data_IF_590509571552
#
_entry.id   IF_590509571552
#
_cell.length_a   1.000
_cell.length_b   1.000
_cell.length_c   1.000
_cell.angle_alpha   90.00
_cell.angle_beta   90.00
_cell.angle_gamma   90.00
#
_symmetry.space_group_name_H-M   'P 1'
#
loop_
_entity.id
_entity.type
_entity.pdbx_description
1 polymer ?
#
# COMPACT_ATOMS: atom_id res chain seq x y z
N UNK A 1 -5.75 -6.16 -2.39
CA UNK A 1 -6.00 -6.89 -1.63
C UNK A 1 -5.54 -5.61 -0.51
N UNK A 2 -6.57 -5.36 0.74
CA UNK A 2 -6.10 -4.41 1.44
C UNK A 2 -6.62 -5.20 3.04
N UNK A 3 -4.88 -5.04 3.57
CA UNK A 3 -4.72 -6.22 4.78
C UNK A 3 -4.62 -4.83 6.07
N UNK A 4 -4.98 -4.95 7.18
CA UNK A 4 -4.37 -4.22 8.05
C UNK A 4 -3.39 -4.38 9.03
N UNK A 5 -2.71 -4.15 9.19
CA UNK A 5 -1.01 -4.40 10.28
C UNK A 5 -1.16 -3.61 11.29
N UNK A 6 -0.80 -4.19 12.56
CA UNK A 6 -1.01 -3.01 13.59
C UNK A 6 0.77 -3.40 13.90
N UNK A 7 1.68 -2.54 13.89
CA UNK A 7 3.28 -2.10 14.14
C UNK A 7 3.02 -2.58 15.82
N UNK A 8 4.23 -3.90 16.27
CA UNK A 8 4.37 -3.97 17.39
C UNK A 8 5.13 -2.99 18.12
N UNK A 9 6.34 -2.63 17.44
CA UNK A 9 6.98 -1.45 18.02
C UNK A 9 6.61 -0.35 18.17
N UNK A 10 6.07 0.29 17.20
CA UNK A 10 5.27 1.63 16.89
C UNK A 10 3.77 1.88 17.62
N UNK A 11 3.14 0.49 17.67
CA UNK A 11 1.56 0.54 18.34
C UNK A 11 0.59 1.23 16.93
N UNK A 12 1.34 1.80 15.90
CA UNK A 12 0.91 2.29 14.82
C UNK A 12 -0.07 1.25 13.39
N UNK A 13 -1.64 2.00 13.41
CA UNK A 13 -1.67 1.02 12.19
C UNK A 13 -0.97 1.28 10.96
N UNK A 14 -0.86 0.28 10.04
CA UNK A 14 -0.75 0.29 8.71
C UNK A 14 -1.68 -0.56 7.86
N UNK A 15 -1.39 0.07 6.61
CA UNK A 15 -2.59 -0.23 5.88
C UNK A 15 -1.36 -1.01 4.67
N UNK A 16 -1.69 -2.38 4.50
CA UNK A 16 -0.85 -2.71 3.29
C UNK A 16 -1.58 -3.08 1.79
N UNK A 17 -1.30 -2.54 0.76
CA UNK A 17 -2.43 -2.49 -0.07
C UNK A 17 -1.68 -3.23 -1.26
N UNK A 18 -1.97 -4.67 -1.40
CA UNK A 18 -1.22 -5.41 -2.34
C UNK A 18 -2.07 -5.36 -3.95
N UNK A 19 -1.34 -4.90 -4.94
CA UNK A 19 -1.70 -4.66 -6.08
C UNK A 19 -1.05 -6.15 -6.94
N UNK A 20 -1.74 -7.07 -7.16
CA UNK A 20 -1.09 -8.08 -8.01
C UNK A 20 -1.04 -7.61 -9.86
N UNK A 21 -0.29 -7.08 -10.05
CA UNK A 21 -0.56 -6.88 -11.64
C UNK A 21 0.14 -7.95 -12.83
N UNK A 22 0.78 -8.97 -12.25
CA UNK A 22 0.90 -10.04 -13.36
C UNK A 22 0.85 -11.83 -12.44
N UNK A 23 0.62 -12.31 -13.48
CA UNK A 23 0.11 -14.00 -12.84
C UNK A 23 1.43 -14.37 -13.40
N UNK A 24 2.81 -13.62 -13.11
CA UNK A 24 3.38 -14.42 -13.56
C UNK A 24 3.69 -15.80 -12.65
N UNK A 25 4.97 -16.58 -13.22
CA UNK A 25 5.39 -17.61 -12.12
C UNK A 25 6.51 -17.22 -11.45
N UNK A 26 7.26 -16.02 -11.25
CA UNK A 26 8.40 -15.33 -10.97
C UNK A 26 8.24 -14.81 -9.49
N UNK A 27 7.44 -15.31 -8.26
CA UNK A 27 7.20 -14.43 -7.37
C UNK A 27 8.37 -14.04 -6.84
N UNK A 28 8.83 -12.35 -6.64
CA UNK A 28 9.43 -11.83 -5.65
C UNK A 28 9.56 -11.47 -4.64
N UNK A 29 10.86 -11.76 -3.40
CA UNK A 29 10.50 -11.66 -2.06
C UNK A 29 10.90 -10.05 -1.66
N UNK A 30 9.37 -9.52 -1.43
CA UNK A 30 9.25 -8.15 -0.67
C UNK A 30 9.26 -8.39 1.20
N UNK A 31 10.26 -7.60 1.22
CA UNK A 31 10.48 -7.04 2.28
C UNK A 31 9.75 -5.65 3.41
N UNK A 32 8.46 -6.20 3.84
CA UNK A 32 7.19 -4.78 4.44
C UNK A 32 8.52 -4.73 5.44
N UNK A 33 8.44 -3.17 5.74
CA UNK A 33 9.09 -2.47 6.73
C UNK A 33 7.84 -1.38 7.33
N UNK A 34 7.85 -0.54 8.49
CA UNK A 34 7.40 0.18 8.72
C UNK A 34 7.02 1.51 8.64
N UNK A 35 6.32 1.97 8.03
CA UNK A 35 6.30 3.83 7.59
C UNK A 35 6.86 4.62 8.70
N UNK A 36 6.43 4.10 9.60
CA UNK A 36 6.29 5.31 10.91
C UNK A 36 7.90 4.63 11.55
N UNK A 37 8.26 3.40 11.71
CA UNK A 37 9.55 3.42 12.27
C UNK A 37 10.27 2.29 11.54
N UNK A 38 10.56 2.27 10.38
CA UNK A 38 11.47 1.24 9.51
C UNK A 38 11.45 -0.05 9.91
N UNK A 39 10.67 -0.73 10.99
CA UNK A 39 10.99 -1.72 11.83
C UNK A 39 10.36 -2.51 10.83
N UNK A 40 10.93 -3.85 10.36
CA UNK A 40 10.93 -4.55 9.51
C UNK A 40 9.68 -5.54 10.34
N UNK A 41 8.26 -5.82 9.70
CA UNK A 41 7.08 -6.12 9.85
C UNK A 41 7.29 -7.86 9.27
N UNK A 42 7.42 -8.14 8.18
CA UNK A 42 7.35 -9.49 7.62
C UNK A 42 7.64 -9.39 6.22
N UNK A 43 7.96 -10.47 5.26
CA UNK A 43 8.48 -11.08 4.33
C UNK A 43 7.53 -11.56 3.57
N UNK A 44 7.24 -10.75 2.25
CA UNK A 44 6.00 -11.77 1.62
C UNK A 44 6.78 -11.94 0.09
N UNK A 45 5.95 -12.89 -0.65
CA UNK A 45 5.82 -13.57 -1.45
C UNK A 45 5.16 -12.78 -2.40
N UNK A 46 5.09 -11.31 -3.64
CA UNK A 46 4.39 -10.70 -4.56
C UNK A 46 4.98 -10.99 -5.94
N UNK A 47 4.09 -11.19 -7.06
CA UNK A 47 4.78 -10.91 -8.21
C UNK A 47 4.28 -9.78 -8.84
N UNK A 48 4.12 -8.41 -7.88
CA UNK A 48 3.58 -6.79 -7.93
C UNK A 48 4.41 -6.65 -7.05
N UNK A 49 3.33 -5.12 -6.43
CA UNK A 49 4.18 -4.33 -5.68
C UNK A 49 2.97 -4.26 -4.35
N UNK A 50 3.66 -3.98 -3.54
CA UNK A 50 3.49 -3.81 -2.07
C UNK A 50 3.29 -2.24 -1.87
N UNK A 51 1.95 -1.65 -1.43
CA UNK A 51 2.05 -0.32 -1.14
C UNK A 51 2.17 0.34 0.10
N UNK A 52 2.78 0.37 1.08
CA UNK A 52 2.97 0.15 2.52
C UNK A 52 2.51 1.90 3.25
N UNK A 53 1.50 2.40 3.66
CA UNK A 53 1.68 3.24 4.54
C UNK A 53 0.60 3.34 5.51
N UNK A 54 0.81 4.53 6.46
CA UNK A 54 -0.47 4.60 7.79
C UNK A 54 -1.82 4.89 7.53
N UNK A 55 -2.47 4.09 8.37
CA UNK A 55 -4.03 4.23 8.37
C UNK A 55 -4.06 6.09 8.08
N UNK A 56 -3.55 6.98 8.59
CA UNK A 56 -3.23 8.25 8.57
C UNK A 56 -3.35 8.82 7.13
N UNK A 57 -2.43 8.26 6.34
CA UNK A 57 -1.98 8.57 5.23
C UNK A 57 -3.14 7.90 4.22
N UNK A 58 -3.29 6.77 4.18
CA UNK A 58 -4.66 6.43 3.58
C UNK A 58 -6.16 6.54 3.82
N UNK A 59 -6.02 7.23 4.46
CA UNK A 59 -7.27 8.03 4.77
C UNK A 59 -7.73 9.53 4.16
N UNK A 60 -5.83 9.56 3.80
CA UNK A 60 -5.68 11.44 3.14
C UNK A 60 -5.86 11.20 2.24
N UNK A 61 -5.22 10.22 1.30
CA UNK A 61 -4.86 9.42 -0.09
C UNK A 61 -6.76 9.63 -0.50
N UNK A 62 -7.22 8.64 0.00
CA UNK A 62 -8.75 8.19 -0.34
C UNK A 62 -9.57 9.60 -0.47
N UNK A 63 -9.29 10.56 0.47
CA UNK A 63 -10.14 12.01 0.66
C UNK A 63 -9.56 12.51 -0.68
N UNK A 64 -8.52 12.30 -1.04
CA UNK A 64 -7.99 13.25 -2.07
C UNK A 64 -8.23 12.56 -3.18
N UNK A 65 -8.33 10.96 -3.52
CA UNK A 65 -8.70 10.95 -4.72
C UNK A 65 -10.53 10.95 -5.27
N UNK A 66 -10.67 10.93 -3.95
CA UNK A 66 -12.63 11.37 -3.94
C UNK A 66 -12.76 12.24 -4.71
N UNK A 67 -11.78 13.26 -4.32
CA UNK A 67 -11.42 14.79 -4.57
C UNK A 67 -11.10 15.15 -5.57
N UNK A 68 -10.66 14.07 -6.26
CA UNK A 68 -10.12 14.05 -7.95
C UNK A 68 -11.18 14.16 -8.45
N UNK A 69 -12.26 15.06 -9.04
CA UNK A 69 -13.33 15.39 -9.78
C UNK A 69 -12.25 15.13 -11.01
N UNK A 70 -12.93 13.95 -12.21
CA UNK A 70 -12.62 14.28 -13.55
C UNK A 70 -12.85 15.03 -14.19
N UNK A 71 -11.29 15.35 -14.44
CA UNK A 71 -10.81 16.63 -15.48
C UNK A 71 -11.46 16.09 -16.43
N UNK A 72 -12.07 16.67 -17.12
CA UNK A 72 -12.58 15.87 -17.97
C UNK A 72 -11.40 16.38 -19.15
N UNK A 73 -11.04 14.95 -20.11
CA UNK A 73 -10.17 14.93 -20.58
C UNK A 73 -10.36 15.65 -22.43
N UNK A 74 -9.60 17.17 -22.47
CA UNK A 74 -9.99 17.51 -23.76
C UNK A 74 -9.29 16.57 -24.81
N UNK A 75 -10.75 16.05 -25.30
CA UNK A 75 -10.74 14.95 -26.40
C UNK A 75 -10.35 16.28 -27.49
N UNK A 76 -8.87 15.69 -27.96
CA UNK A 76 -8.56 16.64 -29.14
C UNK A 76 -9.13 16.26 -30.83
#
# INVERSE_FOLDING_TARGET
>A
MEELYKCKNCQTNIVIVEDNLFYSDEKSEVQISCPACDHKLDTRLTDGWFFIQTEIEFKKEKEIESKKERLPYPMM
#
